data_IF_336430067856
#
_entry.id   IF_336430067856
#
_cell.length_a   1.000
_cell.length_b   1.000
_cell.length_c   1.000
_cell.angle_alpha   90.00
_cell.angle_beta   90.00
_cell.angle_gamma   90.00
#
_symmetry.space_group_name_H-M   'P 1'
#
loop_
_entity.id
_entity.type
_entity.pdbx_description
1 polymer ?
#
# COMPACT_ATOMS: atom_id res chain seq x y z
N UNK A 1 10.74 -5.32 -14.30
CA UNK A 1 9.90 -4.64 -14.45
C UNK A 1 10.56 -3.37 -13.97
N UNK A 2 11.24 -3.15 -13.19
CA UNK A 2 11.92 -1.94 -12.34
C UNK A 2 13.22 -1.25 -13.15
N UNK A 3 13.96 -2.12 -13.69
CA UNK A 3 15.06 -1.93 -14.29
C UNK A 3 14.80 -1.77 -15.65
N UNK A 4 13.00 -1.99 -16.19
CA UNK A 4 12.99 -1.72 -17.27
C UNK A 4 12.20 -0.30 -17.39
N UNK A 5 12.34 0.51 -15.93
CA UNK A 5 11.54 1.92 -15.98
C UNK A 5 9.97 1.61 -16.04
N UNK A 6 9.13 0.60 -16.35
CA UNK A 6 7.75 0.38 -16.37
C UNK A 6 7.16 0.83 -15.03
N UNK A 7 7.98 0.00 -13.64
CA UNK A 7 7.50 0.02 -11.96
C UNK A 7 7.28 1.52 -12.17
N UNK A 8 8.50 2.40 -12.29
CA UNK A 8 8.47 4.01 -11.86
C UNK A 8 6.94 5.00 -12.50
N UNK A 9 7.44 4.07 -14.03
CA UNK A 9 6.07 5.00 -15.09
C UNK A 9 4.59 4.62 -14.31
N UNK A 10 4.74 3.53 -14.03
CA UNK A 10 3.09 3.12 -13.28
C UNK A 10 3.14 4.01 -12.05
N UNK A 11 3.87 3.84 -11.10
CA UNK A 11 3.70 4.62 -10.17
C UNK A 11 3.75 6.10 -10.26
N UNK A 12 4.44 6.65 -11.35
CA UNK A 12 4.11 7.86 -11.88
C UNK A 12 2.90 8.31 -12.00
N UNK A 13 1.67 7.32 -12.60
CA UNK A 13 -0.08 7.48 -12.84
C UNK A 13 0.02 7.70 -11.32
N UNK A 14 -0.19 7.35 -10.46
CA UNK A 14 -0.43 6.69 -9.26
C UNK A 14 -0.27 8.38 -7.96
N UNK A 15 0.87 8.78 -8.47
CA UNK A 15 1.25 10.17 -8.26
C UNK A 15 0.52 11.13 -8.86
N UNK A 16 0.33 11.51 -9.89
CA UNK A 16 -0.43 12.60 -10.66
C UNK A 16 -2.18 12.05 -11.06
N UNK A 17 -2.56 11.55 -10.04
CA UNK A 17 -4.08 10.95 -10.28
C UNK A 17 -5.13 11.96 -9.58
N UNK A 18 -4.14 11.91 -8.32
CA UNK A 18 -5.00 12.96 -7.08
C UNK A 18 -6.50 12.11 -6.76
N UNK A 19 -6.56 11.02 -7.03
CA UNK A 19 -7.65 10.00 -6.56
C UNK A 19 -7.65 9.27 -5.57
N UNK A 20 -7.90 9.78 -4.36
CA UNK A 20 -7.82 9.92 -3.05
C UNK A 20 -8.85 10.35 -2.54
N UNK A 21 -9.94 9.73 -1.03
CA UNK A 21 -10.85 10.37 -0.52
C UNK A 21 -12.30 10.55 -0.81
N UNK A 22 -12.34 10.28 -2.37
CA UNK A 22 -13.58 9.82 -2.91
C UNK A 22 -14.03 8.65 -3.25
N UNK A 23 -15.71 8.57 -3.46
CA UNK A 23 -15.59 7.62 -3.92
C UNK A 23 -15.49 6.46 -5.32
N UNK A 24 -14.41 6.94 -6.34
CA UNK A 24 -13.68 7.10 -7.02
C UNK A 24 -12.40 5.89 -6.56
N UNK A 25 -11.93 5.93 -5.77
CA UNK A 25 -10.75 5.54 -4.54
C UNK A 25 -10.27 4.26 -5.20
N UNK A 26 -11.72 3.32 -4.63
CA UNK A 26 -11.46 1.87 -4.88
C UNK A 26 -11.36 1.29 -6.11
N UNK A 27 -12.56 2.02 -7.08
CA UNK A 27 -12.72 1.72 -8.69
C UNK A 27 -11.27 2.04 -9.39
N UNK A 28 -10.87 3.34 -8.98
CA UNK A 28 -9.33 3.66 -9.76
C UNK A 28 -8.13 2.41 -8.85
N UNK A 29 -8.43 2.28 -8.00
CA UNK A 29 -7.20 0.94 -7.34
C UNK A 29 -7.35 -0.02 -7.71
N UNK A 30 -8.64 -0.27 -8.43
CA UNK A 30 -8.65 -1.98 -8.73
C UNK A 30 -8.17 -1.80 -10.08
N UNK A 31 -8.79 -0.99 -11.09
CA UNK A 31 -8.21 -0.49 -12.19
C UNK A 31 -6.78 -0.49 -12.72
N UNK A 32 -6.48 -0.02 -11.73
CA UNK A 32 -4.55 0.35 -11.60
C UNK A 32 -4.15 -1.01 -10.93
N UNK A 33 -3.95 -1.02 -10.09
CA UNK A 33 -3.63 -2.90 -9.75
C UNK A 33 -4.13 -3.92 -10.69
N UNK A 34 -4.86 -4.12 -11.79
CA UNK A 34 -5.35 -4.71 -12.77
C UNK A 34 -4.14 -4.60 -13.87
N UNK A 35 -3.87 -3.00 -13.97
CA UNK A 35 -2.68 -2.79 -15.27
C UNK A 35 -1.90 -3.13 -15.19
N UNK A 36 -1.25 -2.94 -13.49
CA UNK A 36 -0.11 -3.10 -12.98
C UNK A 36 0.16 -4.62 -12.88
N UNK A 37 -0.72 -5.79 -12.84
CA UNK A 37 -0.35 -7.00 -13.41
C UNK A 37 -0.54 -7.34 -14.44
N UNK A 38 -1.38 -6.80 -15.31
CA UNK A 38 -1.31 -7.29 -16.77
C UNK A 38 0.22 -6.60 -17.45
N UNK A 39 1.10 -5.58 -17.02
CA UNK A 39 2.17 -5.16 -16.79
C UNK A 39 3.04 -6.12 -16.61
N UNK A 40 3.07 -6.79 -14.86
CA UNK A 40 3.58 -7.51 -14.42
C UNK A 40 3.59 -9.03 -14.98
N UNK A 41 2.68 -9.20 -15.33
CA UNK A 41 3.13 -10.71 -16.27
C UNK A 41 3.83 -11.25 -17.54
N UNK A 42 3.95 -9.70 -17.93
CA UNK A 42 5.09 -9.72 -19.19
C UNK A 42 6.84 -10.34 -18.66
N UNK A 43 6.86 -9.80 -17.24
CA UNK A 43 8.39 -10.26 -16.71
C UNK A 43 8.47 -11.28 -16.10
N UNK A 44 6.87 -12.19 -15.68
CA UNK A 44 7.11 -13.76 -15.14
C UNK A 44 7.40 -14.49 -16.08
N UNK A 45 8.26 -16.16 -15.60
CA UNK A 45 8.61 -16.94 -16.64
C UNK A 45 7.45 -17.35 -17.67
N UNK A 46 7.97 -17.99 -18.23
CA UNK A 46 6.44 -18.80 -19.35
C UNK A 46 6.07 -19.42 -18.44
N UNK A 47 4.39 -19.76 -18.52
CA UNK A 47 3.71 -20.64 -18.19
C UNK A 47 3.74 -20.46 -16.81
N UNK A 48 3.91 -18.90 -16.44
CA UNK A 48 3.57 -18.94 -15.15
C UNK A 48 2.14 -18.86 -14.89
N UNK A 49 1.46 -18.73 -13.36
CA UNK A 49 0.01 -19.11 -13.06
C UNK A 49 -0.17 -17.76 -11.76
N UNK A 50 0.96 -17.19 -11.82
CA UNK A 50 0.96 -16.58 -10.91
C UNK A 50 0.61 -14.93 -11.30
N UNK A 51 -0.42 -14.97 -9.77
CA UNK A 51 -1.00 -13.18 -9.58
C UNK A 51 -0.38 -12.26 -9.10
N UNK A 52 -0.79 -10.90 -8.92
CA UNK A 52 -0.53 -10.10 -7.99
C UNK A 52 -1.00 -10.36 -6.33
N UNK A 53 0.03 -10.46 -6.03
CA UNK A 53 -0.30 -11.53 -4.53
C UNK A 53 -0.54 -9.81 -3.66
N UNK A 54 -1.42 -10.04 -2.32
CA UNK A 54 -1.82 -9.10 -1.51
C UNK A 54 -1.65 -9.69 -0.37
N UNK A 55 -1.49 -8.13 0.68
CA UNK A 55 -0.50 -8.31 2.07
C UNK A 55 -1.89 -8.57 3.04
N UNK A 56 -2.29 -9.25 3.87
CA UNK A 56 -3.50 -9.75 4.35
C UNK A 56 -2.43 -8.47 6.05
N UNK A 57 -2.97 -7.61 5.80
CA UNK A 57 -1.97 -6.56 7.39
C UNK A 57 -3.29 -6.96 8.61
N UNK A 58 -3.83 -7.53 8.07
CA UNK A 58 -4.89 -8.28 9.86
C UNK A 58 -4.57 -8.91 10.44
N UNK A 59 -3.29 -10.07 10.26
CA UNK A 59 -2.76 -11.13 10.69
C UNK A 59 -1.55 -10.40 11.11
N UNK A 60 -0.63 -9.41 11.10
CA UNK A 60 0.00 -8.60 11.83
C UNK A 60 -0.78 -7.87 13.09
N UNK A 61 -2.59 -7.69 13.09
CA UNK A 61 -2.78 -7.01 14.20
C UNK A 61 -2.49 -8.19 15.58
N UNK A 62 -2.72 -9.55 15.08
CA UNK A 62 -2.27 -10.44 15.95
C UNK A 62 -1.41 -10.50 16.50
N UNK A 63 -0.06 -10.00 15.95
CA UNK A 63 1.15 -9.86 17.18
C UNK A 63 1.38 -9.35 17.91
N UNK A 64 2.00 -9.32 18.87
CA UNK A 64 2.81 -8.19 20.25
C UNK A 64 3.20 -7.12 19.51
N UNK A 65 3.99 -7.07 18.39
CA UNK A 65 4.64 -5.97 17.31
C UNK A 65 4.71 -6.36 15.94
N UNK A 66 3.50 -5.91 15.68
CA UNK A 66 3.40 -5.99 13.69
C UNK A 66 4.49 -5.79 13.07
N UNK A 67 5.43 -5.07 13.46
CA UNK A 67 6.96 -4.83 12.63
C UNK A 67 8.00 -6.25 13.03
N UNK A 68 7.41 -6.85 13.77
CA UNK A 68 7.95 -8.44 13.92
C UNK A 68 7.90 -9.22 12.80
N UNK A 69 7.02 -9.27 12.07
CA UNK A 69 5.79 -9.96 11.13
C UNK A 69 7.40 -10.82 10.00
N UNK A 70 7.37 -11.59 9.87
CA UNK A 70 7.83 -12.81 8.95
C UNK A 70 7.95 -11.44 7.52
N UNK A 71 6.98 -11.10 7.06
CA UNK A 71 6.94 -9.86 6.26
C UNK A 71 7.92 -9.18 5.71
N UNK A 72 8.44 -8.22 7.04
CA UNK A 72 9.49 -7.40 7.01
C UNK A 72 10.55 -8.18 7.05
N UNK A 73 11.03 -9.24 7.05
CA UNK A 73 12.01 -10.26 6.97
C UNK A 73 12.79 -10.00 5.59
N UNK A 74 14.47 -10.72 5.30
CA UNK A 74 14.98 -10.77 4.42
C UNK A 74 14.12 -11.63 3.25
N UNK A 75 13.17 -12.55 3.72
CA UNK A 75 12.64 -13.46 3.15
C UNK A 75 11.87 -12.68 2.18
N UNK A 76 11.04 -11.66 2.60
CA UNK A 76 9.96 -10.56 1.42
C UNK A 76 10.48 -9.46 1.51
N UNK A 77 10.13 -8.49 2.50
CA UNK A 77 10.28 -6.96 1.60
C UNK A 77 11.14 -6.53 2.90
N UNK A 78 12.29 -7.37 3.34
CA UNK A 78 13.23 -6.92 3.83
C UNK A 78 13.32 -6.09 5.54
N UNK A 79 14.28 -6.13 6.46
CA UNK A 79 14.38 -5.67 7.79
C UNK A 79 14.89 -3.90 7.64
N UNK A 80 14.51 -3.03 8.77
CA UNK A 80 15.15 -1.60 8.65
C UNK A 80 15.78 -1.45 10.10
N UNK A 81 16.58 -0.37 9.40
CA UNK A 81 17.43 -0.15 10.62
C UNK A 81 17.25 0.98 11.65
N UNK A 82 17.56 1.73 12.32
CA UNK A 82 17.13 2.60 13.40
C UNK A 82 16.19 3.94 12.79
N UNK A 83 17.28 4.30 11.61
CA UNK A 83 16.86 5.23 10.78
C UNK A 83 15.97 4.77 9.50
N UNK A 84 15.24 4.25 10.00
CA UNK A 84 14.40 3.67 8.36
C UNK A 84 14.90 2.51 7.19
N UNK A 85 16.15 2.78 7.10
CA UNK A 85 16.45 2.18 5.82
C UNK A 85 16.60 0.93 5.69
N UNK A 86 16.18 -0.16 4.61
CA UNK A 86 15.90 -1.28 4.59
C UNK A 86 17.59 -1.57 4.10
N UNK A 87 17.83 -2.54 5.42
CA UNK A 87 19.16 -3.07 5.14
C UNK A 87 18.93 -4.69 4.48
N UNK A 88 18.10 -5.47 4.46
CA UNK A 88 18.27 -6.81 3.80
C UNK A 88 17.50 -7.08 3.21
N UNK A 89 17.36 -8.47 2.16
CA UNK A 89 16.03 -9.32 1.33
C UNK A 89 16.30 -8.34 0.22
N UNK A 90 15.23 -8.20 -0.78
CA UNK A 90 15.09 -7.98 -2.11
C UNK A 90 15.11 -6.63 -2.37
N UNK A 91 15.14 -5.89 -1.67
CA UNK A 91 14.64 -4.31 -1.47
C UNK A 91 16.16 -3.15 -1.00
N UNK A 92 16.86 -3.90 -0.28
CA UNK A 92 18.15 -3.25 0.08
C UNK A 92 18.31 -2.30 -0.22
N UNK A 93 18.57 -2.40 -1.97
CA UNK A 93 19.50 -1.54 -2.70
C UNK A 93 18.05 -0.83 -3.71
N UNK A 94 16.65 -0.62 -3.38
CA UNK A 94 15.27 0.30 -3.76
C UNK A 94 15.28 1.15 -3.96
N UNK A 95 15.71 2.03 -5.38
CA UNK A 95 15.63 3.38 -5.46
C UNK A 95 13.82 3.91 -5.07
N UNK A 96 13.62 5.01 -4.71
CA UNK A 96 12.27 5.71 -5.25
C UNK A 96 11.93 5.97 -6.50
N UNK A 97 10.75 6.21 -7.05
CA UNK A 97 10.47 5.99 -8.78
C UNK A 97 11.18 8.04 -9.05
N UNK A 98 11.81 8.20 -8.18
CA UNK A 98 12.98 9.70 -8.74
C UNK A 98 14.04 9.44 -9.13
N UNK A 99 14.34 8.07 -8.09
CA UNK A 99 15.68 7.54 -8.48
C UNK A 99 16.97 7.90 -7.46
N UNK A 100 16.39 8.96 -7.09
CA UNK A 100 17.45 9.98 -6.15
C UNK A 100 17.81 9.40 -4.61
N UNK A 101 17.47 8.41 -4.12
CA UNK A 101 17.47 7.91 -3.09
C UNK A 101 16.73 6.16 -2.67
N UNK A 102 16.88 6.00 -1.74
CA UNK A 102 16.51 4.23 -1.54
C UNK A 102 15.34 5.08 -0.45
N UNK A 103 15.07 3.88 -0.59
CA UNK A 103 13.18 3.43 -0.04
C UNK A 103 13.57 3.56 1.41
N UNK A 104 12.37 4.18 2.13
CA UNK A 104 12.62 4.24 4.11
C UNK A 104 11.31 3.62 4.48
N UNK A 105 11.21 3.24 5.29
CA UNK A 105 10.28 2.95 6.02
C UNK A 105 10.57 2.91 7.17
N UNK A 106 9.09 2.86 8.83
CA UNK A 106 9.14 2.77 9.78
C UNK A 106 10.28 3.67 10.30
N UNK A 107 10.62 4.77 9.64
CA UNK A 107 11.29 6.46 10.32
C UNK A 107 11.06 6.70 11.54
N UNK A 108 11.86 6.55 12.38
CA UNK A 108 11.82 7.00 14.09
C UNK A 108 11.00 8.58 14.13
N UNK A 109 10.25 8.51 15.66
CA UNK A 109 9.44 9.90 15.73
C UNK A 109 8.39 10.28 14.49
N UNK A 110 7.74 9.44 14.16
CA UNK A 110 6.95 9.72 12.67
C UNK A 110 5.61 9.30 13.52
N UNK A 111 4.57 9.78 13.86
CA UNK A 111 3.45 8.90 13.79
C UNK A 111 2.72 7.65 13.46
N UNK A 112 2.76 6.63 14.38
CA UNK A 112 2.49 5.67 14.23
C UNK A 112 1.17 5.14 13.60
N UNK A 113 0.80 4.67 12.13
CA UNK A 113 -0.60 4.44 12.25
C UNK A 113 -0.68 2.66 12.51
N UNK A 114 -1.92 1.99 12.13
CA UNK A 114 -2.31 0.66 12.79
C UNK A 114 -2.09 0.05 11.01
N UNK A 115 -1.70 -1.54 11.38
CA UNK A 115 -2.49 -2.57 10.37
C UNK A 115 -3.97 -2.33 10.84
N UNK A 116 -4.42 -3.46 9.74
CA UNK A 116 -6.12 -3.95 9.41
C UNK A 116 -6.23 -4.45 11.24
N UNK A 117 -7.32 -4.56 11.38
CA UNK A 117 -7.62 -5.37 12.09
C UNK A 117 -9.35 -5.88 12.00
N UNK A 118 -9.91 -6.91 13.12
CA UNK A 118 -10.83 -7.55 12.58
C UNK A 118 -12.16 -6.16 13.19
N UNK A 119 -12.15 -5.69 13.76
CA UNK A 119 -12.53 -4.44 14.47
C UNK A 119 -12.94 -3.77 12.99
N UNK A 120 -11.96 -3.12 12.23
CA UNK A 120 -12.36 -2.29 11.08
C UNK A 120 -12.43 -2.86 9.85
N UNK A 121 -12.24 -4.60 10.36
CA UNK A 121 -12.67 -5.43 8.86
C UNK A 121 -14.60 -5.31 9.13
N UNK A 122 -14.94 -5.99 10.18
CA UNK A 122 -16.36 -6.01 10.74
C UNK A 122 -17.09 -4.86 10.51
N UNK A 123 -16.77 -3.78 10.68
CA UNK A 123 -17.59 -2.44 10.62
C UNK A 123 -17.64 -2.57 8.88
N UNK A 124 -16.85 -2.93 8.30
CA UNK A 124 -17.10 -2.83 6.34
C UNK A 124 -18.42 -3.86 6.07
N UNK A 125 -17.77 -5.23 6.65
CA UNK A 125 -19.01 -6.64 5.83
C UNK A 125 -20.18 -6.12 6.90
N UNK A 126 -20.64 -5.76 8.12
CA UNK A 126 -21.80 -4.76 8.43
C UNK A 126 -21.95 -3.95 8.01
N UNK A 127 -21.76 -3.19 6.87
CA UNK A 127 -22.52 -2.34 5.89
C UNK A 127 -23.40 -2.69 5.34
N UNK A 128 -24.95 -1.91 5.19
CA UNK A 128 -26.20 -2.28 4.09
C UNK A 128 -26.09 -1.38 3.30
N UNK A 129 -25.17 -0.39 3.34
CA UNK A 129 -25.31 1.24 2.17
C UNK A 129 -23.75 0.95 1.43
N UNK A 130 -23.86 1.22 0.48
CA UNK A 130 -22.48 0.79 -0.36
C UNK A 130 -21.44 2.30 -0.08
N UNK A 131 -22.25 3.56 0.37
CA UNK A 131 -21.78 5.02 0.67
C UNK A 131 -21.09 4.60 1.53
N UNK A 132 -21.34 3.42 2.76
CA UNK A 132 -20.71 3.56 3.98
C UNK A 132 -19.39 3.09 3.92
N UNK A 133 -19.21 2.09 2.36
CA UNK A 133 -17.64 1.46 2.22
C UNK A 133 -17.39 2.32 0.97
N UNK A 134 -17.98 2.73 0.41
CA UNK A 134 -17.19 4.04 -0.53
C UNK A 134 -17.33 5.60 -0.44
N UNK A 135 -17.34 5.55 1.28
CA UNK A 135 -17.68 6.88 1.41
C UNK A 135 -16.59 8.15 1.01
N UNK A 136 -17.30 9.17 0.99
CA UNK A 136 -16.26 10.45 0.45
C UNK A 136 -15.90 10.97 1.94
N UNK A 137 -14.72 10.51 2.14
CA UNK A 137 -13.84 11.11 3.15
C UNK A 137 -13.55 11.89 3.22
N UNK A 138 -13.33 13.43 1.83
CA UNK A 138 -13.36 14.48 1.54
C UNK A 138 -14.52 15.13 0.73
N UNK A 139 -15.96 15.04 1.22
CA UNK A 139 -16.98 15.17 0.84
C UNK A 139 -17.18 16.83 0.06
N UNK A 140 -17.49 17.06 -1.58
CA UNK A 140 -17.41 18.49 -1.63
C UNK A 140 -18.84 18.92 -1.20
N UNK A 141 -18.12 20.31 -0.96
CA UNK A 141 -19.42 20.89 -0.74
C UNK A 141 -20.72 21.14 -1.20
N UNK A 142 -20.87 20.76 -2.41
CA UNK A 142 -22.24 20.77 -3.16
C UNK A 142 -22.85 19.39 -3.52
N UNK A 143 -22.19 18.65 -3.13
CA UNK A 143 -22.55 16.99 -3.03
C UNK A 143 -21.94 16.37 -1.45
N UNK A 144 -22.89 16.56 -0.57
CA UNK A 144 -22.43 15.89 0.89
C UNK A 144 -22.59 14.56 1.07
N UNK A 145 -22.04 13.59 1.41
CA UNK A 145 -22.25 12.34 1.75
C UNK A 145 -20.95 12.20 2.36
N UNK A 146 -21.79 12.67 3.80
CA UNK A 146 -21.08 13.09 5.04
C UNK A 146 -21.40 11.36 5.87
N UNK A 147 -20.02 10.46 6.00
CA UNK A 147 -20.17 9.45 6.73
C UNK A 147 -19.10 9.81 7.96
N UNK A 148 -19.73 9.79 8.77
CA UNK A 148 -18.43 10.13 10.57
C UNK A 148 -17.87 8.78 10.90
N UNK A 149 -17.07 8.29 10.62
CA UNK A 149 -16.58 7.03 11.17
C UNK A 149 -15.19 6.75 11.00
N UNK A 150 -14.41 6.68 11.77
CA UNK A 150 -13.00 6.69 11.71
C UNK A 150 -12.73 5.33 10.88
N UNK A 151 -13.45 4.15 11.33
CA UNK A 151 -13.31 3.34 10.91
C UNK A 151 -13.56 3.07 9.04
N UNK A 152 -14.12 3.81 8.22
CA UNK A 152 -13.75 3.81 7.16
C UNK A 152 -13.19 3.21 6.68
N UNK A 153 -13.08 1.90 5.42
CA UNK A 153 -12.48 1.66 4.73
C UNK A 153 -11.25 2.51 4.28
N UNK A 154 -11.38 3.53 3.39
CA UNK A 154 -10.36 4.57 3.02
C UNK A 154 -9.66 4.74 4.45
N UNK A 155 -9.74 5.65 5.26
CA UNK A 155 -9.68 5.72 6.64
C UNK A 155 -8.48 4.78 7.49
N UNK A 156 -9.10 3.38 7.27
CA UNK A 156 -8.27 2.02 7.89
C UNK A 156 -7.72 1.43 6.49
N UNK A 157 -7.25 2.30 5.49
CA UNK A 157 -6.26 1.93 4.55
C UNK A 157 -5.26 2.98 4.59
N UNK A 158 -5.80 4.12 4.92
CA UNK A 158 -4.22 5.32 5.09
C UNK A 158 -3.56 5.13 6.56
N UNK A 159 -4.04 4.28 7.43
CA UNK A 159 -3.62 3.74 8.81
C UNK A 159 -2.35 2.77 8.72
N UNK A 160 -2.89 1.96 7.12
CA UNK A 160 -2.04 1.28 6.92
C UNK A 160 -0.62 1.96 6.37
N UNK A 161 -0.91 3.05 5.44
CA UNK A 161 0.39 3.88 4.94
C UNK A 161 1.30 4.83 6.29
N UNK A 162 0.57 5.09 7.28
CA UNK A 162 0.93 5.66 8.60
C UNK A 162 1.88 4.65 9.04
N UNK A 163 1.29 3.38 9.21
CA UNK A 163 1.96 1.89 10.09
C UNK A 163 3.17 1.70 9.65
N UNK A 164 3.62 2.06 7.97
CA UNK A 164 4.59 1.65 7.12
C UNK A 164 5.35 2.90 7.45
N UNK A 165 4.70 4.20 7.25
CA UNK A 165 5.66 5.41 7.33
C UNK A 165 6.53 5.67 5.89
N UNK A 166 7.60 6.54 6.15
CA UNK A 166 8.26 6.89 5.07
C UNK A 166 7.57 6.81 3.95
N UNK A 167 8.39 6.23 2.67
CA UNK A 167 8.15 6.44 1.57
C UNK A 167 6.55 6.13 1.20
N UNK A 168 5.88 5.08 2.24
CA UNK A 168 4.38 4.75 2.12
C UNK A 168 3.68 5.78 2.46
N UNK A 169 4.15 6.32 3.43
CA UNK A 169 3.40 7.47 4.03
C UNK A 169 2.70 8.42 2.96
N UNK A 170 3.55 9.37 2.13
CA UNK A 170 2.43 9.80 1.36
C UNK A 170 1.68 9.56 -0.16
N UNK A 171 0.56 9.95 -0.38
CA UNK A 171 -0.10 9.43 -1.60
C UNK A 171 0.87 9.47 -2.60
N UNK A 172 1.73 10.20 -2.93
CA UNK A 172 2.78 11.01 -3.99
C UNK A 172 3.86 9.64 -4.13
N UNK A 173 4.02 9.01 -2.93
CA UNK A 173 5.40 8.65 -2.96
C UNK A 173 5.31 7.29 -2.56
N UNK A 174 4.22 6.47 -2.19
CA UNK A 174 3.74 5.29 -2.11
C UNK A 174 3.92 4.17 -2.69
N UNK A 175 3.92 4.42 -4.18
CA UNK A 175 4.51 3.77 -4.80
C UNK A 175 6.20 3.30 -4.64
N UNK A 176 6.45 3.82 -4.69
CA UNK A 176 7.97 3.65 -4.63
C UNK A 176 8.00 2.23 -3.72
N UNK A 177 7.43 2.38 -2.85
CA UNK A 177 7.74 0.92 -2.19
C UNK A 177 7.69 -0.39 -2.82
N UNK A 178 8.15 -1.54 -2.85
CA UNK A 178 7.79 -2.99 -3.38
C UNK A 178 8.10 -3.65 -4.74
N UNK A 179 8.58 -4.70 -4.99
CA UNK A 179 8.89 -5.19 -6.47
C UNK A 179 8.65 -6.98 -6.58
N UNK A 180 7.67 -7.24 -7.56
CA UNK A 180 6.92 -8.09 -7.62
C UNK A 180 8.45 -8.92 -7.88
N UNK A 181 8.61 -9.83 -7.21
CA UNK A 181 10.00 -11.13 -7.68
C UNK A 181 9.48 -12.24 -6.67
N UNK A 182 9.55 -13.30 -7.58
CA UNK A 182 9.19 -14.53 -7.80
C UNK A 182 10.41 -14.75 -7.04
N UNK A 183 10.47 -15.83 -6.09
CA UNK A 183 11.83 -16.64 -5.51
C UNK A 183 12.61 -17.82 -6.67
N UNK A 184 12.97 -17.65 -7.06
CA UNK A 184 13.91 -18.66 -8.03
C UNK A 184 14.02 -19.78 -7.42
#
# INVERSE_FOLDING_TARGET
MKTAGIYDRIGFVHKYSGLHEGPGFFTWHREYLKRFELAFRRFLPLGSRLGLPYWDSSLESELPNPRESVFFSSLFVGATNSTGHIIDGPFSDWNIMEGTRRVVRFVPDVENGEVLNNARIDVILEQKKIENVLAAALPLETCKIIVRDDRLLSYSHDYVHYFINGDMRETFSSTSEVKTTIFD
#
